data_IF_883441626180
#
_entry.id   IF_883441626180
#
_cell.length_a   1.000
_cell.length_b   1.000
_cell.length_c   1.000
_cell.angle_alpha   90.00
_cell.angle_beta   90.00
_cell.angle_gamma   90.00
#
_symmetry.space_group_name_H-M   'P 1'
#
loop_
_entity.id
_entity.type
_entity.pdbx_description
1 polymer ?
#
# COMPACT_ATOMS: atom_id res chain seq x y z
N UNK A 1 -2.74 29.89 17.48
CA UNK A 1 -1.76 29.66 16.41
C UNK A 1 -0.26 29.10 17.20
N UNK A 2 -0.18 27.87 16.11
CA UNK A 2 0.70 27.06 16.29
C UNK A 2 2.43 27.81 16.41
N UNK A 3 2.56 27.63 17.85
CA UNK A 3 4.37 28.11 18.24
C UNK A 3 5.37 27.61 17.04
N UNK A 4 5.44 27.56 16.35
CA UNK A 4 6.76 27.19 15.30
C UNK A 4 7.10 28.45 15.08
N UNK A 5 8.01 29.14 15.69
CA UNK A 5 8.91 30.28 15.72
C UNK A 5 9.73 30.23 14.68
N UNK A 6 10.89 28.99 14.15
CA UNK A 6 11.92 29.24 13.78
C UNK A 6 11.62 28.83 11.85
N UNK A 7 12.27 29.70 11.50
CA UNK A 7 12.56 29.19 9.53
C UNK A 7 12.62 28.13 9.64
N UNK A 8 11.47 26.57 8.44
CA UNK A 8 11.89 25.88 8.09
C UNK A 8 11.30 24.78 9.13
N UNK A 9 11.09 25.36 10.27
CA UNK A 9 10.15 24.32 11.21
C UNK A 9 8.74 23.90 10.30
N UNK A 10 8.40 22.57 10.71
CA UNK A 10 7.52 21.70 10.07
C UNK A 10 6.66 21.32 11.41
N UNK A 11 5.19 21.50 10.73
CA UNK A 11 3.92 21.27 11.61
C UNK A 11 3.34 19.86 10.58
N UNK A 12 2.78 18.99 11.73
CA UNK A 12 2.03 17.60 10.80
C UNK A 12 0.80 17.35 12.13
N UNK A 13 -0.43 17.11 11.16
CA UNK A 13 -1.55 17.15 11.67
C UNK A 13 -2.50 15.89 11.22
N UNK A 14 -2.77 15.42 11.88
CA UNK A 14 -3.60 14.03 11.34
C UNK A 14 -5.45 14.79 10.88
N UNK A 15 -5.63 14.23 9.80
CA UNK A 15 -7.27 14.36 9.46
C UNK A 15 -7.62 13.09 8.78
N UNK A 16 -8.67 13.02 9.85
CA UNK A 16 -9.30 11.43 9.56
C UNK A 16 -10.45 11.84 8.48
N UNK A 17 -10.48 11.63 7.30
CA UNK A 17 -11.69 11.89 6.48
C UNK A 17 -12.68 10.98 6.41
N UNK A 18 -12.17 9.45 7.03
CA UNK A 18 -13.34 8.62 7.45
C UNK A 18 -14.12 8.77 8.74
N UNK A 19 -13.87 10.38 9.42
CA UNK A 19 -14.80 10.57 10.74
C UNK A 19 -15.00 11.73 10.11
N UNK A 20 -15.14 12.57 9.36
CA UNK A 20 -15.56 14.01 8.93
C UNK A 20 -16.92 13.94 7.96
N UNK A 21 -17.52 14.54 7.69
CA UNK A 21 -17.99 14.98 6.68
C UNK A 21 -16.81 15.60 5.68
N UNK A 22 -17.01 15.14 3.82
CA UNK A 22 -16.06 16.15 3.23
C UNK A 22 -15.89 17.75 3.05
N UNK A 23 -17.22 18.45 3.56
CA UNK A 23 -17.29 19.87 3.75
C UNK A 23 -16.64 20.14 5.10
N UNK A 24 -16.29 19.47 6.06
CA UNK A 24 -15.84 19.34 7.30
C UNK A 24 -13.95 19.24 7.03
N UNK A 25 -13.76 18.22 6.26
CA UNK A 25 -12.23 17.81 6.48
C UNK A 25 -11.95 18.79 5.11
N UNK A 26 -12.61 19.28 4.42
CA UNK A 26 -12.27 20.95 3.76
C UNK A 26 -12.39 21.77 4.41
N UNK A 27 -12.88 22.01 5.01
CA UNK A 27 -13.16 23.57 5.93
C UNK A 27 -11.53 23.31 6.92
N UNK A 28 -11.08 21.96 7.65
CA UNK A 28 -9.96 22.36 8.06
C UNK A 28 -8.48 22.40 7.22
N UNK A 29 -8.65 21.48 6.05
CA UNK A 29 -8.00 21.70 5.03
C UNK A 29 -7.55 23.35 5.05
N UNK A 30 -8.44 24.15 4.58
CA UNK A 30 -8.59 25.71 4.34
C UNK A 30 -7.82 26.55 5.34
N UNK A 31 -8.20 25.93 6.89
CA UNK A 31 -7.79 26.90 7.80
C UNK A 31 -6.49 25.85 8.09
N UNK A 32 -6.24 24.94 7.67
CA UNK A 32 -4.46 24.66 7.78
C UNK A 32 -3.69 25.49 7.07
N UNK A 33 -4.16 25.89 5.37
CA UNK A 33 -3.26 25.80 4.61
C UNK A 33 -3.44 27.85 4.56
N UNK A 34 -4.04 28.53 4.73
CA UNK A 34 -4.12 29.51 5.63
C UNK A 34 -3.26 30.29 6.67
N UNK A 35 -2.80 29.12 7.68
CA UNK A 35 -2.03 29.13 8.52
C UNK A 35 -0.53 28.82 7.63
N UNK A 36 -0.51 27.84 6.99
CA UNK A 36 0.98 27.67 6.11
C UNK A 36 1.19 27.22 4.43
N UNK A 37 1.50 29.24 3.89
CA UNK A 37 1.38 28.90 2.59
C UNK A 37 2.10 27.57 1.53
N UNK A 38 2.83 26.81 2.43
CA UNK A 38 3.61 25.54 1.77
C UNK A 38 3.03 24.47 2.72
N UNK A 39 1.76 23.86 2.56
CA UNK A 39 0.70 23.06 2.82
C UNK A 39 0.52 21.89 2.07
N UNK A 40 0.85 20.33 2.76
CA UNK A 40 0.95 19.45 1.71
C UNK A 40 -0.16 18.56 2.43
N UNK A 41 -0.50 17.32 1.59
CA UNK A 41 -0.97 16.11 2.03
C UNK A 41 -0.24 15.30 1.65
N UNK A 42 -0.49 14.29 2.95
CA UNK A 42 -0.08 13.25 2.32
C UNK A 42 -0.72 11.82 3.09
N UNK A 43 -0.82 10.39 2.40
CA UNK A 43 -1.50 9.44 3.09
C UNK A 43 -0.86 7.99 2.73
N UNK A 44 -0.94 6.90 3.59
CA UNK A 44 -0.61 5.50 2.90
C UNK A 44 -1.83 5.13 1.93
N UNK A 45 -1.66 3.95 2.11
CA UNK A 45 -2.93 3.39 1.47
C UNK A 45 -4.38 3.28 1.88
N UNK A 46 -5.06 4.27 2.22
CA UNK A 46 -6.03 4.71 3.81
C UNK A 46 -6.60 5.83 3.42
N UNK A 47 -7.40 5.96 4.69
CA UNK A 47 -8.29 7.37 4.68
C UNK A 47 -7.74 8.27 6.07
N UNK A 48 -6.43 7.82 6.24
CA UNK A 48 -5.87 8.46 7.53
C UNK A 48 -4.82 9.37 6.99
N UNK A 49 -5.28 10.76 6.72
CA UNK A 49 -4.23 11.62 5.93
C UNK A 49 -3.68 12.02 7.03
N UNK A 50 -2.05 13.20 6.33
CA UNK A 50 -1.42 13.87 7.43
C UNK A 50 -1.22 14.74 6.71
N UNK A 51 -1.58 16.31 7.26
CA UNK A 51 -1.43 17.32 6.53
C UNK A 51 -0.09 17.69 7.23
N UNK A 52 0.98 18.54 6.52
CA UNK A 52 1.82 19.39 7.03
C UNK A 52 2.32 20.47 6.43
N UNK A 53 2.66 20.90 7.02
CA UNK A 53 3.30 22.65 6.60
C UNK A 53 4.48 23.26 6.89
N UNK A 54 4.94 23.27 6.71
CA UNK A 54 6.24 24.60 6.31
C UNK A 54 6.08 25.54 6.58
N UNK A 55 7.23 25.93 7.54
CA UNK A 55 7.09 27.82 7.45
C UNK A 55 8.55 28.28 6.84
N UNK A 56 7.91 28.80 5.87
CA UNK A 56 9.03 29.84 4.80
C UNK A 56 9.27 28.77 3.86
N UNK A 57 10.00 28.99 3.14
CA UNK A 57 10.57 28.17 1.31
C UNK A 57 10.21 27.14 1.42
N UNK A 58 10.36 26.14 2.37
CA UNK A 58 11.40 24.54 2.19
C UNK A 58 13.02 24.94 1.94
N UNK A 59 13.52 23.66 2.02
CA UNK A 59 14.61 23.52 1.65
C UNK A 59 14.61 22.29 0.90
N UNK A 60 15.65 22.28 -0.15
CA UNK A 60 15.80 21.43 -1.12
C UNK A 60 16.73 20.51 -0.35
N UNK A 61 16.39 18.90 -0.52
CA UNK A 61 16.80 17.81 0.54
C UNK A 61 18.06 16.95 -0.36
N UNK A 62 18.93 16.83 0.24
CA UNK A 62 19.44 15.89 -0.98
C UNK A 62 19.29 14.17 -0.82
N UNK A 63 19.03 13.40 -1.94
CA UNK A 63 19.27 12.14 -1.52
C UNK A 63 19.78 11.22 -0.84
N UNK A 64 21.33 11.83 -0.88
CA UNK A 64 21.54 11.46 0.86
C UNK A 64 21.02 11.43 1.75
N UNK A 65 20.37 12.39 2.00
CA UNK A 65 20.11 12.48 3.80
C UNK A 65 18.49 12.21 3.45
N UNK A 66 17.77 11.83 2.31
CA UNK A 66 16.87 10.86 2.16
C UNK A 66 17.37 9.14 2.76
N UNK A 67 17.97 8.62 2.10
CA UNK A 67 18.79 7.44 1.94
C UNK A 67 19.20 7.16 3.36
N UNK A 68 19.74 8.05 4.16
CA UNK A 68 20.59 8.19 5.24
C UNK A 68 19.50 7.33 6.29
N UNK A 69 18.20 7.61 6.34
CA UNK A 69 17.00 7.23 7.21
C UNK A 69 17.24 6.05 6.81
N UNK A 70 16.66 5.57 5.53
CA UNK A 70 17.31 3.54 5.68
C UNK A 70 18.54 2.80 6.06
N UNK A 71 19.86 3.80 5.43
CA UNK A 71 20.86 3.11 6.22
C UNK A 71 21.13 3.07 7.47
N UNK A 72 20.19 3.82 8.35
CA UNK A 72 21.13 4.16 9.55
C UNK A 72 19.90 2.76 10.52
N UNK A 73 20.43 2.12 11.23
CA UNK A 73 19.31 0.90 11.27
C UNK A 73 18.39 0.76 12.25
N UNK A 74 18.34 2.09 13.31
CA UNK A 74 17.26 2.11 14.20
C UNK A 74 16.17 2.98 13.28
N UNK A 75 16.37 3.58 12.44
CA UNK A 75 15.30 4.42 11.41
C UNK A 75 14.92 3.67 10.00
N UNK A 76 15.63 2.69 9.86
CA UNK A 76 15.22 2.11 8.22
C UNK A 76 14.68 0.89 8.84
N UNK A 77 15.02 0.65 10.32
CA UNK A 77 13.59 -0.78 10.51
C UNK A 77 12.23 -0.12 10.85
N UNK A 78 12.70 0.99 12.09
CA UNK A 78 11.14 1.46 11.66
C UNK A 78 10.77 2.13 10.49
N UNK A 79 11.10 2.72 9.63
CA UNK A 79 10.18 2.79 8.70
C UNK A 79 10.18 1.65 7.55
N UNK A 80 10.97 0.77 7.27
CA UNK A 80 10.21 -0.62 7.51
C UNK A 80 9.06 -1.44 7.87
N UNK A 81 9.03 -1.28 9.19
CA UNK A 81 7.87 -1.74 9.89
C UNK A 81 6.76 -1.46 9.78
N UNK A 82 6.97 -0.14 9.16
CA UNK A 82 5.72 0.94 8.89
C UNK A 82 5.11 0.66 7.62
N UNK A 83 6.09 -0.54 6.97
CA UNK A 83 5.72 -0.32 5.15
C UNK A 83 5.94 0.27 4.41
N UNK A 84 6.86 1.52 4.73
CA UNK A 84 8.11 2.08 4.05
C UNK A 84 9.45 1.51 3.35
N UNK A 85 9.71 0.79 2.77
CA UNK A 85 10.90 -0.53 2.70
C UNK A 85 12.34 1.14 1.51
N UNK A 86 11.76 1.58 0.65
CA UNK A 86 12.21 2.57 -0.16
C UNK A 86 11.99 4.12 0.16
N UNK A 87 12.81 4.90 -0.27
CA UNK A 87 13.00 6.33 -0.19
C UNK A 87 11.96 6.53 -1.18
N UNK A 88 11.93 5.87 -2.33
CA UNK A 88 10.62 6.38 -3.86
C UNK A 88 9.14 6.48 -2.81
N UNK A 89 9.03 5.43 -1.98
CA UNK A 89 7.73 5.63 -1.59
C UNK A 89 7.43 6.67 -0.86
N UNK A 90 7.94 7.30 -0.29
CA UNK A 90 7.88 8.42 0.53
C UNK A 90 6.79 9.15 -0.94
N UNK A 91 7.47 9.62 -2.17
CA UNK A 91 6.64 10.26 -2.84
C UNK A 91 5.53 9.84 -3.33
N UNK A 92 5.29 8.41 -3.35
CA UNK A 92 3.85 7.80 -3.76
C UNK A 92 2.58 8.08 -2.62
N UNK A 93 3.35 8.56 -1.25
CA UNK A 93 2.39 8.98 -0.08
C UNK A 93 1.98 10.74 -0.45
N UNK A 94 2.10 11.01 -1.38
CA UNK A 94 1.47 12.71 -1.89
C UNK A 94 0.23 12.73 -2.12
N UNK A 95 -0.33 13.36 -2.16
CA UNK A 95 -1.87 13.75 -2.26
C UNK A 95 -1.96 15.36 -2.68
N UNK A 96 -2.08 16.16 -1.97
CA UNK A 96 -1.68 17.32 -2.43
C UNK A 96 -0.92 18.17 -2.00
N UNK A 97 -0.61 19.17 -2.64
CA UNK A 97 0.00 20.92 -2.46
C UNK A 97 -1.34 21.65 -1.76
N UNK A 98 -0.21 22.73 -2.07
CA UNK A 98 -1.13 24.07 -1.47
C UNK A 98 -2.58 24.41 -2.48
N UNK A 99 -1.68 24.29 -4.11
CA UNK A 99 -2.49 24.67 -4.99
C UNK A 99 -3.77 24.21 -5.15
N UNK A 100 -3.12 22.76 -5.20
CA UNK A 100 -4.46 21.73 -4.79
C UNK A 100 -5.70 21.91 -3.86
N UNK A 101 -5.08 22.00 -2.63
CA UNK A 101 -5.98 22.42 -1.35
C UNK A 101 -6.62 23.49 -1.63
N UNK A 102 -6.42 24.85 -2.11
CA UNK A 102 -7.00 25.71 -2.62
C UNK A 102 -8.28 25.12 -3.76
N UNK A 103 -7.77 24.75 -4.63
CA UNK A 103 -8.78 24.08 -5.77
C UNK A 103 -9.72 23.24 -5.09
N UNK A 104 -9.30 21.84 -3.91
CA UNK A 104 -10.05 21.15 -3.33
C UNK A 104 -11.40 21.91 -2.19
N UNK A 105 -10.72 23.15 -1.60
CA UNK A 105 -11.42 23.68 -1.10
C UNK A 105 -12.33 25.31 -1.58
N UNK A 106 -12.53 25.26 -2.50
CA UNK A 106 -12.90 26.38 -3.76
C UNK A 106 -14.19 26.09 -2.74
N UNK A 107 -14.90 27.74 -2.81
CA UNK A 107 -16.16 28.09 -1.70
C UNK A 107 -16.44 27.50 -0.24
N UNK A 108 -15.55 26.85 0.13
CA UNK A 108 -15.62 26.53 1.27
C UNK A 108 -14.66 27.16 2.41
N UNK A 109 -15.25 28.10 3.44
CA UNK A 109 -14.75 29.17 4.71
C UNK A 109 -14.24 28.09 5.56
N UNK A 110 -12.77 28.18 6.11
CA UNK A 110 -12.18 27.71 6.88
C UNK A 110 -12.57 27.81 8.24
N UNK A 111 -12.37 26.43 9.02
CA UNK A 111 -12.75 26.07 10.43
C UNK A 111 -11.76 27.51 11.46
N UNK A 112 -12.45 28.22 12.29
CA UNK A 112 -11.93 28.71 13.16
C UNK A 112 -12.62 29.06 14.33
N UNK A 113 -12.16 29.69 15.28
CA UNK A 113 -12.62 29.11 16.79
C UNK A 113 -13.86 30.58 16.70
N UNK A 114 -14.27 31.18 15.80
CA UNK A 114 -15.16 32.31 15.93
C UNK A 114 -16.61 31.39 15.08
N UNK A 115 -16.21 30.33 14.09
CA UNK A 115 -16.87 29.06 13.57
C UNK A 115 -16.85 27.89 13.81
N UNK A 116 -16.71 27.40 15.26
CA UNK A 116 -16.76 26.18 15.53
C UNK A 116 -17.12 25.09 15.05
N UNK A 117 -18.79 25.60 14.99
CA UNK A 117 -19.91 24.76 14.57
C UNK A 117 -19.78 24.06 12.87
N UNK A 118 -18.32 24.62 12.54
CA UNK A 118 -18.20 24.21 10.88
C UNK A 118 -18.15 22.15 10.94
N UNK A 119 -17.75 21.65 12.42
CA UNK A 119 -17.65 20.74 12.66
C UNK A 119 -18.66 20.81 12.91
N UNK A 120 -19.70 19.71 12.82
CA UNK A 120 -21.10 19.50 13.05
C UNK A 120 -20.78 18.02 14.41
N UNK A 121 -21.93 17.64 14.61
CA UNK A 121 -22.30 16.73 15.51
C UNK A 121 -23.40 15.99 14.77
N UNK A 122 -23.42 15.92 13.32
CA UNK A 122 -23.83 14.99 12.40
C UNK A 122 -23.48 13.88 11.74
N UNK A 123 -23.90 12.54 11.96
CA UNK A 123 -22.76 11.67 10.85
C UNK A 123 -22.13 11.72 10.00
N UNK A 124 -20.66 11.38 9.57
CA UNK A 124 -20.59 11.69 8.28
C UNK A 124 -21.39 10.47 7.18
N UNK A 125 -20.70 10.91 5.94
CA UNK A 125 -21.08 9.47 4.83
C UNK A 125 -20.07 8.96 4.23
N UNK A 126 -20.29 8.01 4.38
CA UNK A 126 -18.91 7.19 3.95
C UNK A 126 -18.45 7.07 2.59
N UNK A 127 -19.67 7.12 1.87
CA UNK A 127 -19.60 6.80 0.24
C UNK A 127 -18.44 8.41 -0.06
N UNK A 128 -19.29 9.53 0.69
CA UNK A 128 -19.32 10.76 0.03
C UNK A 128 -17.65 10.87 0.72
N UNK A 129 -16.87 10.33 1.75
CA UNK A 129 -16.08 10.34 1.74
C UNK A 129 -15.17 9.21 1.58
N UNK A 130 -15.26 8.17 0.78
CA UNK A 130 -14.41 7.08 -0.13
C UNK A 130 -14.40 8.07 -1.08
N UNK A 131 -15.48 8.37 -1.86
CA UNK A 131 -15.66 9.29 -3.32
C UNK A 131 -14.39 10.29 -3.27
N UNK A 132 -14.11 10.98 -2.09
CA UNK A 132 -13.40 12.27 -2.16
C UNK A 132 -12.12 11.48 -2.27
N UNK A 133 -11.50 10.68 -1.24
CA UNK A 133 -10.31 10.00 -0.97
C UNK A 133 -9.66 9.31 -2.44
N UNK A 134 -11.00 9.03 -3.12
CA UNK A 134 -10.78 7.91 -4.10
C UNK A 134 -10.02 8.72 -5.08
N UNK A 135 -11.06 10.02 -5.44
CA UNK A 135 -9.91 10.78 -6.62
C UNK A 135 -8.26 11.54 -6.19
N UNK A 136 -7.94 11.40 -4.78
CA UNK A 136 -6.61 11.55 -4.77
C UNK A 136 -5.73 10.48 -4.15
N UNK A 137 -6.46 9.68 -5.04
CA UNK A 137 -5.44 8.18 -4.91
C UNK A 137 -5.60 7.59 -6.18
N UNK A 138 -6.01 7.72 -7.25
CA UNK A 138 -5.70 7.37 -8.44
C UNK A 138 -4.23 6.91 -8.75
N UNK A 139 -3.30 6.92 -8.97
CA UNK A 139 -2.06 6.55 -9.23
C UNK A 139 -1.42 7.62 -10.34
N UNK A 140 -2.44 7.42 -11.43
CA UNK A 140 -1.89 8.57 -12.30
C UNK A 140 -2.10 9.97 -11.93
N UNK A 141 -3.03 9.99 -11.70
CA UNK A 141 -3.49 11.55 -11.17
C UNK A 141 -2.75 12.31 -10.13
N UNK A 142 -2.48 11.18 -8.95
CA UNK A 142 -1.63 11.82 -8.17
C UNK A 142 0.23 12.01 -7.90
N UNK A 143 0.87 10.95 -9.27
CA UNK A 143 2.10 11.18 -10.00
C UNK A 143 1.92 12.35 -10.58
N UNK A 144 0.82 12.93 -11.47
CA UNK A 144 0.56 14.33 -11.81
C UNK A 144 0.89 14.99 -11.00
N UNK A 145 0.23 15.08 -10.08
CA UNK A 145 0.25 16.38 -9.11
C UNK A 145 1.70 16.14 -8.36
N UNK A 146 2.04 15.12 -7.83
CA UNK A 146 3.59 15.21 -7.21
C UNK A 146 4.86 15.84 -8.35
N UNK A 147 4.72 15.46 -10.04
CA UNK A 147 5.74 16.55 -10.57
C UNK A 147 5.18 17.41 -10.81
N UNK A 148 4.16 17.80 -11.06
CA UNK A 148 3.64 19.66 -11.40
C UNK A 148 3.73 19.87 -9.99
N UNK A 149 3.86 19.81 -8.63
CA UNK A 149 3.54 20.11 -7.50
C UNK A 149 5.23 21.43 -7.26
N UNK A 150 4.66 23.04 -7.05
CA UNK A 150 5.76 23.85 -7.30
C UNK A 150 6.45 23.15 -6.05
N UNK A 151 6.15 22.69 -4.90
CA UNK A 151 6.31 22.62 -3.40
C UNK A 151 7.78 21.33 -3.53
N UNK A 152 6.78 20.14 -4.54
CA UNK A 152 7.70 19.02 -4.29
C UNK A 152 9.05 19.32 -5.22
N UNK A 153 8.78 20.00 -6.55
CA UNK A 153 9.78 20.74 -7.45
C UNK A 153 10.99 21.31 -6.34
N UNK A 154 11.06 22.05 -5.36
CA UNK A 154 11.50 22.85 -4.40
C UNK A 154 12.51 21.98 -3.46
N UNK A 155 11.32 20.91 -2.75
CA UNK A 155 11.97 19.83 -1.61
C UNK A 155 12.76 18.54 -1.41
N UNK A 156 12.27 17.90 -2.86
CA UNK A 156 12.26 16.88 -3.45
C UNK A 156 13.44 16.59 -3.99
N UNK A 157 14.68 15.40 -4.09
CA UNK A 157 15.68 14.94 -4.78
C UNK A 157 15.78 14.81 -6.14
N UNK A 158 15.87 15.31 -7.03
CA UNK A 158 15.39 14.90 -8.71
C UNK A 158 15.69 13.53 -9.10
N UNK A 159 17.04 13.40 -8.93
CA UNK A 159 17.61 11.66 -8.65
C UNK A 159 16.42 10.59 -8.24
N UNK A 160 15.36 10.95 -7.20
CA UNK A 160 14.67 9.78 -6.76
C UNK A 160 13.49 10.22 -7.66
N UNK A 161 12.76 10.88 -8.63
CA UNK A 161 11.77 10.73 -9.41
C UNK A 161 12.02 9.84 -10.59
N UNK A 162 12.86 9.12 -10.51
CA UNK A 162 13.02 7.92 -11.43
C UNK A 162 12.14 6.70 -11.36
N UNK A 163 11.24 5.90 -11.79
CA UNK A 163 10.60 4.84 -11.72
C UNK A 163 9.55 4.98 -10.46
N UNK A 164 9.20 6.05 -10.39
CA UNK A 164 7.98 6.40 -9.32
C UNK A 164 6.90 5.43 -9.49
N UNK A 165 6.36 5.75 -10.96
CA UNK A 165 5.09 4.99 -10.87
C UNK A 165 4.49 3.88 -10.64
N UNK A 166 5.34 2.96 -10.74
CA UNK A 166 4.95 1.57 -9.51
C UNK A 166 4.62 1.29 -8.19
N UNK A 167 5.30 2.54 -7.72
CA UNK A 167 4.90 2.76 -6.24
C UNK A 167 3.38 3.68 -6.01
N UNK A 168 2.96 4.55 -6.93
CA UNK A 168 1.75 5.23 -6.79
C UNK A 168 0.44 3.90 -7.50
N UNK A 169 0.51 3.20 -8.43
CA UNK A 169 -0.09 1.94 -8.20
C UNK A 169 0.06 1.18 -7.47
N UNK A 170 1.22 0.80 -6.90
CA UNK A 170 0.73 -0.27 -5.59
C UNK A 170 0.08 0.64 -4.41
N UNK A 171 -0.18 1.63 -4.09
CA UNK A 171 -0.84 2.38 -3.19
C UNK A 171 -1.89 2.59 -3.37
N UNK A 172 -2.54 3.08 -4.93
CA UNK A 172 -3.71 3.04 -5.71
C UNK A 172 -4.61 1.17 -5.19
N UNK A 173 -3.80 0.35 -5.72
CA UNK A 173 -4.10 -0.91 -5.44
C UNK A 173 -4.23 -1.22 -4.14
N UNK A 174 -3.54 -0.88 -3.21
CA UNK A 174 -3.81 -1.65 -1.69
C UNK A 174 -4.81 -0.44 -1.53
N UNK A 175 -4.97 0.50 -1.28
CA UNK A 175 -6.23 1.44 -0.89
C UNK A 175 -7.22 0.55 -1.95
N UNK A 176 -7.77 0.45 -3.07
CA UNK A 176 -9.17 -0.25 -3.61
C UNK A 176 -9.08 -1.65 -2.91
N UNK A 177 -8.31 -2.36 -2.59
CA UNK A 177 -7.97 -3.72 -1.75
C UNK A 177 -8.82 -3.88 -0.69
N UNK A 178 -8.62 -2.64 0.42
CA UNK A 178 -9.00 -2.30 1.46
C UNK A 178 -10.14 -1.51 1.62
N UNK A 179 -10.85 -1.38 0.42
CA UNK A 179 -12.12 -0.39 0.58
C UNK A 179 -13.08 -0.98 -0.16
N UNK A 180 -12.64 -1.68 -1.45
CA UNK A 180 -14.18 -2.13 -2.36
C UNK A 180 -13.39 -3.75 -2.77
N UNK A 181 -12.94 -4.33 -1.83
CA UNK A 181 -12.36 -5.41 -2.54
C UNK A 181 -11.36 -5.61 -3.67
N UNK A 182 -10.72 -6.71 -3.94
CA UNK A 182 -9.98 -6.98 -4.81
C UNK A 182 -9.92 -8.51 -5.24
N UNK A 183 -9.30 -9.27 -6.38
CA UNK A 183 -8.73 -10.04 -6.73
C UNK A 183 -7.32 -10.24 -5.90
N UNK A 184 -7.27 -11.08 -4.89
CA UNK A 184 -5.58 -11.19 -3.73
C UNK A 184 -4.74 -11.79 -4.96
N UNK A 185 -4.78 -12.42 -6.04
CA UNK A 185 -3.80 -13.11 -6.43
C UNK A 185 -3.34 -12.36 -7.87
N UNK A 186 -4.42 -11.20 -8.07
CA UNK A 186 -4.20 -10.13 -9.15
C UNK A 186 -3.06 -9.45 -8.28
N UNK A 187 -3.51 -9.16 -7.23
CA UNK A 187 -2.51 -8.09 -6.27
C UNK A 187 -1.11 -9.08 -5.89
N UNK A 188 -1.01 -9.95 -5.66
CA UNK A 188 0.03 -10.84 -5.21
C UNK A 188 0.83 -10.87 -6.65
N UNK A 189 0.33 -11.04 -7.79
CA UNK A 189 1.33 -10.95 -9.13
C UNK A 189 2.49 -9.70 -9.43
N UNK A 190 1.09 -8.41 -8.86
CA UNK A 190 1.82 -7.28 -9.28
C UNK A 190 2.87 -6.81 -8.62
N UNK A 191 2.53 -7.46 -6.89
CA UNK A 191 3.88 -7.39 -5.84
C UNK A 191 4.72 -8.26 -5.88
N UNK A 192 4.95 -9.44 -6.52
CA UNK A 192 6.08 -10.22 -6.24
C UNK A 192 6.87 -10.22 -8.10
N UNK A 193 6.14 -9.56 -9.22
CA UNK A 193 7.21 -9.13 -10.71
C UNK A 193 6.91 -8.14 -10.92
N UNK A 194 6.38 -6.72 -10.74
CA UNK A 194 6.09 -5.89 -10.49
C UNK A 194 6.48 -4.36 -9.48
N UNK A 195 7.38 -5.12 -8.63
CA UNK A 195 7.79 -4.60 -7.61
C UNK A 195 8.91 -5.63 -6.84
N UNK A 196 9.37 -4.80 -5.99
CA UNK A 196 10.92 -5.31 -4.81
C UNK A 196 10.27 -5.06 -3.04
N UNK A 197 8.40 -4.23 -3.10
CA UNK A 197 8.33 -4.44 -2.20
C UNK A 197 7.85 -5.98 -1.25
N UNK A 198 8.10 -5.85 0.15
CA UNK A 198 7.69 -7.17 1.27
C UNK A 198 6.78 -6.77 1.25
N UNK A 199 6.54 -5.74 1.98
CA UNK A 199 4.91 -5.58 2.91
C UNK A 199 3.90 -5.64 1.93
N UNK A 200 3.76 -5.40 0.62
CA UNK A 200 2.50 -5.83 0.41
C UNK A 200 2.09 -6.93 -0.12
N UNK A 201 3.53 -8.03 -0.05
CA UNK A 201 3.24 -9.30 -0.42
C UNK A 201 2.97 -10.23 0.92
N UNK A 202 2.95 -9.21 2.26
CA UNK A 202 2.64 -9.92 3.58
C UNK A 202 1.26 -9.46 3.85
N UNK A 203 0.86 -8.25 3.29
CA UNK A 203 -0.37 -7.65 3.50
C UNK A 203 -1.63 -8.90 2.88
N UNK A 204 -1.46 -8.89 1.51
CA UNK A 204 -2.30 -9.81 0.83
C UNK A 204 -2.69 -11.05 0.79
N UNK A 205 -1.46 -11.89 1.52
CA UNK A 205 -1.58 -12.87 2.40
C UNK A 205 -1.97 -12.96 3.72
N UNK A 206 -2.79 -11.88 4.32
CA UNK A 206 -3.17 -11.31 5.91
C UNK A 206 -2.03 -12.22 6.46
N UNK A 207 -0.72 -11.31 6.45
CA UNK A 207 0.37 -11.78 7.35
C UNK A 207 0.89 -10.17 7.44
N UNK A 208 1.39 -10.30 7.93
CA UNK A 208 2.92 -8.69 8.34
C UNK A 208 4.26 -9.42 8.98
N UNK A 209 5.17 -8.19 9.08
CA UNK A 209 6.76 -8.28 9.53
C UNK A 209 6.42 -8.68 10.71
N UNK A 210 5.65 -8.56 11.89
CA UNK A 210 5.77 -8.77 13.10
C UNK A 210 5.55 -10.72 12.88
N UNK A 211 4.11 -11.01 12.58
CA UNK A 211 3.59 -12.23 12.45
C UNK A 211 4.55 -13.33 11.95
N UNK A 212 5.31 -12.76 10.83
CA UNK A 212 6.36 -13.58 9.91
C UNK A 212 7.77 -13.89 10.79
N UNK A 213 7.79 -12.72 11.14
CA UNK A 213 9.42 -12.79 12.48
C UNK A 213 8.58 -13.87 13.49
N UNK A 214 7.71 -13.76 14.37
CA UNK A 214 7.26 -14.74 15.22
C UNK A 214 7.48 -16.28 14.40
N UNK A 215 6.56 -16.23 13.49
CA UNK A 215 6.68 -17.61 12.83
C UNK A 215 8.24 -18.26 12.31
N UNK A 216 9.14 -16.84 11.84
CA UNK A 216 10.45 -17.80 11.62
C UNK A 216 11.21 -18.46 13.28
N UNK A 217 11.03 -17.38 13.92
CA UNK A 217 11.88 -17.79 15.26
C UNK A 217 11.42 -19.02 16.02
N UNK A 218 9.62 -19.30 16.02
CA UNK A 218 9.19 -20.68 16.35
C UNK A 218 9.69 -21.77 15.33
N UNK A 219 10.02 -21.90 14.08
CA UNK A 219 10.02 -22.61 13.24
C UNK A 219 11.61 -22.75 13.31
N UNK A 220 12.50 -22.20 13.99
CA UNK A 220 14.12 -22.20 14.33
C UNK A 220 13.93 -23.09 15.47
N UNK A 221 13.16 -23.13 16.58
CA UNK A 221 13.03 -23.34 17.36
C UNK A 221 12.38 -24.91 17.81
N UNK A 222 11.77 -25.02 16.83
CA UNK A 222 11.05 -26.50 16.63
C UNK A 222 11.34 -27.34 15.49
N UNK A 223 11.04 -28.66 15.89
CA UNK A 223 11.72 -29.95 15.26
C UNK A 223 10.78 -29.83 13.49
N UNK A 224 9.52 -29.04 13.74
CA UNK A 224 8.83 -28.53 12.27
C UNK A 224 7.72 -27.72 12.90
N UNK A 225 7.70 -26.19 12.21
CA UNK A 225 6.73 -25.69 12.16
C UNK A 225 5.82 -25.93 12.40
N UNK A 226 4.97 -25.54 13.36
CA UNK A 226 3.50 -25.84 13.84
C UNK A 226 2.62 -25.05 12.79
N UNK A 227 1.40 -25.63 12.50
CA UNK A 227 0.68 -25.46 11.68
C UNK A 227 -0.10 -24.00 11.53
N UNK A 228 0.20 -23.35 12.72
CA UNK A 228 -0.54 -22.42 12.52
C UNK A 228 0.71 -21.36 12.15
N UNK A 229 1.57 -21.62 11.83
CA UNK A 229 2.82 -20.35 11.66
C UNK A 229 3.14 -20.37 10.03
N UNK A 230 2.64 -21.53 9.45
CA UNK A 230 3.12 -22.06 7.81
C UNK A 230 2.31 -20.78 7.12
N UNK A 231 1.48 -20.41 6.93
CA UNK A 231 0.70 -19.35 5.94
C UNK A 231 1.63 -17.92 6.32
N UNK A 232 2.33 -17.76 7.37
CA UNK A 232 2.99 -16.26 7.67
C UNK A 232 4.50 -16.47 7.48
N UNK A 233 5.11 -17.71 7.19
CA UNK A 233 6.66 -18.18 6.72
C UNK A 233 6.19 -18.57 4.62
N UNK A 234 4.75 -18.50 4.60
CA UNK A 234 4.82 -18.77 2.86
C UNK A 234 4.20 -17.54 2.83
N UNK A 235 4.32 -16.37 3.15
CA UNK A 235 4.18 -15.12 2.69
C UNK A 235 5.40 -14.54 3.23
N UNK A 236 6.15 -14.84 3.77
CA UNK A 236 7.56 -14.34 4.61
C UNK A 236 8.60 -14.91 3.17
N UNK A 237 8.37 -15.92 2.69
CA UNK A 237 9.00 -16.85 1.21
C UNK A 237 8.31 -16.04 0.33
N UNK A 238 6.92 -15.62 0.05
CA UNK A 238 6.97 -14.85 -1.09
C UNK A 238 7.38 -13.44 -0.93
N UNK A 239 7.43 -13.04 0.19
CA UNK A 239 7.87 -11.39 -0.09
C UNK A 239 9.46 -11.25 -0.02
N UNK A 240 10.25 -12.85 0.29
CA UNK A 240 11.73 -12.77 -0.52
C UNK A 240 12.23 -13.66 -1.86
N UNK A 241 10.52 -13.53 -2.38
CA UNK A 241 10.55 -13.98 -3.80
C UNK A 241 11.39 -15.40 -4.00
N UNK A 242 10.95 -16.45 -2.63
CA UNK A 242 11.77 -17.61 -2.31
C UNK A 242 10.99 -18.59 -2.87
N UNK A 243 10.56 -18.68 -4.00
CA UNK A 243 8.90 -19.61 -5.05
C UNK A 243 9.53 -20.92 -4.23
N UNK A 244 10.86 -21.36 -4.53
CA UNK A 244 10.93 -23.03 -4.10
C UNK A 244 10.13 -23.21 -2.78
N UNK A 245 10.79 -22.11 -1.62
CA UNK A 245 10.90 -22.50 -0.02
C UNK A 245 8.99 -22.18 -0.09
N UNK A 246 8.50 -21.21 -0.98
CA UNK A 246 6.63 -21.08 -0.76
C UNK A 246 6.29 -22.75 -1.34
N UNK A 247 6.48 -23.18 -2.27
CA UNK A 247 6.09 -24.45 -2.96
C UNK A 247 6.76 -25.37 -1.73
N UNK A 248 7.33 -25.90 -1.34
CA UNK A 248 8.29 -27.16 -0.39
C UNK A 248 6.91 -26.51 1.27
N UNK A 249 6.85 -25.54 1.39
CA UNK A 249 5.46 -25.10 2.72
C UNK A 249 3.77 -25.30 2.33
N UNK A 250 3.60 -25.08 0.81
CA UNK A 250 2.70 -25.52 0.56
C UNK A 250 2.05 -27.13 0.19
N UNK A 251 3.22 -27.66 -0.11
CA UNK A 251 3.47 -29.10 -0.79
C UNK A 251 3.28 -29.80 0.59
N UNK A 252 3.94 -29.53 1.84
CA UNK A 252 4.05 -29.78 3.33
C UNK A 252 2.22 -29.97 3.76
N UNK A 253 1.63 -28.72 3.63
CA UNK A 253 0.01 -28.64 3.96
C UNK A 253 -0.42 -30.05 3.13
N UNK A 254 -0.62 -29.71 1.71
CA UNK A 254 -0.92 -30.56 1.43
C UNK A 254 -0.96 -32.12 1.95
N UNK A 255 0.59 -32.78 2.33
CA UNK A 255 1.09 -33.71 2.87
C UNK A 255 0.05 -33.69 4.15
N UNK A 256 -0.20 -33.11 4.60
CA UNK A 256 -0.80 -32.94 6.40
C UNK A 256 -2.75 -32.53 6.45
N UNK A 257 -2.50 -32.78 5.12
CA UNK A 257 -4.23 -32.57 5.33
C UNK A 257 -5.11 -31.54 5.65
N UNK A 258 -4.11 -30.20 5.67
CA UNK A 258 -4.60 -29.30 6.04
C UNK A 258 -4.39 -27.60 4.78
N UNK A 259 -4.57 -28.26 3.74
CA UNK A 259 -4.37 -27.56 2.40
C UNK A 259 -5.36 -26.93 1.77
N UNK A 260 -6.33 -25.96 1.76
CA UNK A 260 -7.55 -25.70 1.08
C UNK A 260 -7.08 -24.95 -0.29
N UNK A 261 -8.51 -24.41 -0.58
CA UNK A 261 -8.39 -23.84 -2.17
C UNK A 261 -7.60 -22.83 -2.85
N UNK A 262 -7.86 -22.11 -1.80
CA UNK A 262 -6.86 -20.78 -1.73
C UNK A 262 -5.46 -21.34 -1.78
N UNK A 263 -5.27 -21.89 -1.35
CA UNK A 263 -3.68 -22.64 -1.25
C UNK A 263 -3.46 -23.29 -2.94
N UNK A 264 -4.75 -24.32 -3.29
CA UNK A 264 -4.37 -24.61 -4.43
C UNK A 264 -4.27 -23.56 -5.28
N UNK A 265 -4.77 -22.62 -5.30
CA UNK A 265 -4.69 -21.78 -6.26
C UNK A 265 -3.29 -21.11 -6.91
N UNK A 266 -3.27 -20.56 -5.11
CA UNK A 266 -1.84 -20.09 -4.69
C UNK A 266 -0.55 -21.10 -5.45
N UNK A 267 -0.45 -22.50 -5.02
CA UNK A 267 0.41 -23.29 -5.19
C UNK A 267 0.62 -23.51 -7.10
N UNK A 268 -1.00 -23.09 -7.55
CA UNK A 268 -1.32 -23.89 -9.04
C UNK A 268 -0.42 -22.49 -9.94
N UNK A 269 -0.43 -21.11 -9.29
CA UNK A 269 0.45 -19.47 -9.66
C UNK A 269 1.43 -19.87 -9.79
N UNK A 270 2.07 -20.17 -8.60
CA UNK A 270 3.60 -20.49 -8.18
C UNK A 270 4.16 -21.40 -8.68
N UNK A 271 3.75 -22.31 -8.81
CA UNK A 271 4.41 -23.64 -9.73
C UNK A 271 4.77 -22.84 -11.26
N UNK A 272 3.86 -22.33 -12.20
CA UNK A 272 4.23 -21.33 -13.11
C UNK A 272 4.86 -20.80 -12.73
N UNK A 273 5.08 -20.14 -11.83
CA UNK A 273 6.56 -18.63 -11.77
C UNK A 273 7.47 -19.23 -11.83
N UNK A 274 7.61 -19.99 -11.00
CA UNK A 274 8.88 -21.37 -10.74
C UNK A 274 9.49 -21.67 -12.18
N UNK A 275 8.23 -22.05 -13.17
CA UNK A 275 8.58 -22.68 -14.94
C UNK A 275 7.80 -23.96 -14.67
N UNK A 276 7.39 -24.46 -13.30
CA UNK A 276 6.91 -26.13 -13.65
C UNK A 276 4.82 -25.94 -14.03
N UNK A 277 4.91 -25.51 -14.92
CA UNK A 277 3.70 -25.58 -15.98
C UNK A 277 3.26 -27.40 -15.70
N UNK A 278 3.57 -28.08 -15.98
CA UNK A 278 3.40 -29.38 -15.75
C UNK A 278 2.66 -30.07 -14.66
N UNK A 279 3.28 -29.36 -13.00
CA UNK A 279 3.01 -29.82 -12.02
C UNK A 279 1.43 -28.66 -11.62
N UNK A 280 1.45 -27.65 -12.39
CA UNK A 280 0.50 -26.43 -12.23
C UNK A 280 -0.96 -27.22 -12.85
N UNK A 281 -0.56 -28.23 -13.88
CA UNK A 281 -1.74 -28.40 -14.97
C UNK A 281 -2.15 -29.57 -14.16
N UNK A 282 -1.00 -30.26 -13.87
CA UNK A 282 -1.42 -31.59 -12.82
C UNK A 282 -2.42 -31.49 -11.49
N UNK A 283 -2.02 -30.53 -10.54
CA UNK A 283 -2.32 -30.17 -9.92
C UNK A 283 -3.86 -29.61 -9.97
N UNK A 284 -4.40 -28.77 -10.85
CA UNK A 284 -5.82 -28.11 -10.97
C UNK A 284 -6.61 -29.48 -11.57
N UNK A 285 -6.11 -30.35 -12.07
CA UNK A 285 -6.95 -31.46 -13.25
C UNK A 285 -7.08 -32.54 -11.65
N UNK A 286 -6.19 -32.95 -11.12
CA UNK A 286 -6.34 -33.78 -10.03
C UNK A 286 -7.33 -32.83 -9.04
N UNK A 287 -7.83 -31.58 -9.13
CA UNK A 287 -8.83 -31.29 -8.06
C UNK A 287 -10.17 -30.82 -8.55
N UNK A 288 -10.57 -31.27 -10.53
CA UNK A 288 -10.95 -30.15 -11.15
C UNK A 288 -12.74 -30.36 -10.36
N UNK A 289 -12.94 -31.80 -9.63
CA UNK A 289 -14.59 -31.43 -8.87
C UNK A 289 -14.65 -30.99 -7.78
N UNK A 290 -13.64 -29.99 -7.34
CA UNK A 290 -13.64 -28.88 -6.23
C UNK A 290 -13.67 -27.97 -6.30
N UNK A 291 -13.54 -27.69 -7.69
CA UNK A 291 -12.83 -25.96 -8.38
C UNK A 291 -13.90 -25.74 -9.02
N UNK A 292 -14.86 -24.78 -7.93
CA UNK A 292 -16.22 -24.65 -8.56
C UNK A 292 -15.87 -23.21 -9.91
N UNK A 293 -16.38 -23.19 -10.95
CA UNK A 293 -15.93 -22.39 -11.99
C UNK A 293 -17.23 -20.83 -11.95
N UNK A 294 -15.99 -19.79 -11.23
CA UNK A 294 -16.67 -18.81 -10.95
C UNK A 294 -15.54 -17.64 -12.38
N UNK A 295 -15.97 -16.65 -12.05
CA UNK A 295 -14.71 -15.06 -12.62
C UNK A 295 -13.38 -15.49 -12.04
N UNK A 296 -13.52 -15.75 -11.09
CA UNK A 296 -11.90 -15.46 -10.16
C UNK A 296 -11.27 -16.76 -11.27
N UNK A 297 -12.24 -17.88 -11.36
CA UNK A 297 -10.99 -19.32 -11.76
C UNK A 297 -10.70 -18.65 -13.30
N UNK A 298 -11.53 -18.30 -13.86
CA UNK A 298 -11.85 -18.01 -15.51
C UNK A 298 -10.68 -17.07 -15.47
N UNK A 299 -10.43 -16.02 -14.77
CA UNK A 299 -9.28 -15.11 -14.75
C UNK A 299 -8.04 -15.64 -14.47
N UNK A 300 -7.95 -16.51 -13.62
CA UNK A 300 -6.69 -17.10 -13.16
C UNK A 300 -6.30 -18.09 -14.20
N UNK A 301 -6.83 -18.92 -14.69
CA UNK A 301 -6.73 -19.63 -16.13
C UNK A 301 -6.39 -18.86 -17.36
N UNK A 302 -7.16 -17.99 -17.64
CA UNK A 302 -7.18 -17.08 -18.64
C UNK A 302 -5.65 -16.13 -18.56
N UNK A 303 -4.92 -15.74 -17.39
CA UNK A 303 -3.90 -14.95 -16.58
C UNK A 303 -2.71 -16.59 -16.78
N UNK A 304 -3.06 -17.66 -16.80
CA UNK A 304 -1.94 -18.54 -16.76
C UNK A 304 -1.75 -19.29 -18.14
N UNK A 305 -2.55 -19.17 -18.95
CA UNK A 305 -2.70 -19.84 -20.06
C UNK A 305 -1.70 -18.70 -20.88
N UNK A 306 -2.26 -17.20 -20.94
CA UNK A 306 -1.88 -16.42 -21.93
C UNK A 306 -0.32 -16.07 -21.52
N UNK A 307 0.01 -16.08 -20.25
CA UNK A 307 1.60 -15.48 -19.72
C UNK A 307 2.50 -16.85 -19.38
N UNK A 308 2.06 -18.42 -19.43
CA UNK A 308 3.03 -19.42 -18.80
C UNK A 308 2.24 -20.66 -19.72
N UNK A 309 1.54 -20.37 -21.17
CA UNK A 309 0.79 -21.68 -21.59
C UNK A 309 0.61 -22.79 -20.75
N UNK A 310 0.31 -22.60 -19.60
CA UNK A 310 -0.74 -23.39 -18.70
C UNK A 310 -2.28 -23.72 -19.57
N UNK A 311 -2.46 -25.24 -19.68
CA UNK A 311 -3.84 -25.40 -20.07
C UNK A 311 -4.47 -25.54 -18.79
N UNK A 312 -6.01 -25.12 -18.91
CA UNK A 312 -7.21 -25.02 -17.61
C UNK A 312 -7.56 -26.28 -18.11
N UNK A 313 -7.57 -27.57 -16.70
CA UNK A 313 -8.51 -28.94 -16.91
C UNK A 313 -9.60 -28.68 -17.43
N UNK A 314 -10.25 -29.61 -18.11
CA UNK A 314 -11.95 -29.59 -19.07
C UNK A 314 -12.79 -29.49 -18.28
#
# INVERSE_FOLDING_TARGET
MILYRESGGIATFWLPINQLKVEEAKAILRAFHNAFPNASVWASADREWIMMGIKGPGRSVKEEEIRRLWSEPNTGADLRRIGIEFPQQLAALFLMDSDEIERATKGIAPLTDIYPKRLSDQRWDEQASHDFASSYMAASAALHRFLQSPLMNKIWPETLTKSLESYFVIRETRYLSGTIGSNGLAELDLYLRHSRLRTPVLEVLHSDQFRFAIAESVAARSAAPPVETIPDLIAGALARRDFKGAIRLLEKQKELGVFHLNDLFLLTYIYCLDGEVEKAEALAAANSQSIQKDWFVDWLWGKLQAEFGFRPPS
#
